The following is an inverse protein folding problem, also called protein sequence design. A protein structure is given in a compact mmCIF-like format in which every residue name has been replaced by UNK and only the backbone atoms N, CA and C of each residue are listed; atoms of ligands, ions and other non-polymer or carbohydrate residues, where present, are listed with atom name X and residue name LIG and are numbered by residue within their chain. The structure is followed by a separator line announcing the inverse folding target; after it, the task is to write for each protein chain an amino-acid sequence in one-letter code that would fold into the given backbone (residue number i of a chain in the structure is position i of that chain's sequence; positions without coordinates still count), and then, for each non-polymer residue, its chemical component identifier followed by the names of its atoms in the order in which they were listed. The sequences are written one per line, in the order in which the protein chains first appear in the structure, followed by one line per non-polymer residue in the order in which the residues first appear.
data_IF_225829392566
#
_entry.id   IF_225829392566
#
_cell.length_a   1.000
_cell.length_b   1.000
_cell.length_c   1.000
_cell.angle_alpha   90.00
_cell.angle_beta   90.00
_cell.angle_gamma   90.00
#
_symmetry.space_group_name_H-M   'P 1'
#
loop_
_entity.id
_entity.type
_entity.pdbx_description
1 polymer ?
#
# COMPACT_ATOMS: atom_id res chain seq x y z
N UNK A 1 -11.12 -12.89 -5.13
CA UNK A 1 -11.55 -14.05 -6.10
C UNK A 1 -11.81 -15.42 -5.44
N UNK A 2 -13.16 -15.54 -5.45
CA UNK A 2 -13.80 -16.57 -4.58
C UNK A 2 -14.05 -17.60 -5.67
N UNK A 3 -13.59 -19.03 -5.53
CA UNK A 3 -14.22 -20.00 -6.36
C UNK A 3 -15.62 -20.13 -6.34
N UNK A 4 -16.30 -21.29 -7.44
CA UNK A 4 -17.57 -21.56 -7.77
C UNK A 4 -18.04 -22.42 -6.36
N UNK A 5 -16.97 -22.55 -5.29
CA UNK A 5 -17.46 -23.07 -4.19
C UNK A 5 -17.00 -22.38 -2.46
N UNK A 6 -17.29 -21.00 -3.12
CA UNK A 6 -16.54 -19.61 -2.22
C UNK A 6 -15.23 -20.26 -1.33
N UNK A 7 -14.33 -20.86 -2.18
CA UNK A 7 -12.94 -20.89 -1.59
C UNK A 7 -11.92 -19.69 -2.35
N UNK A 8 -10.77 -19.30 -1.52
CA UNK A 8 -9.99 -18.73 -2.32
C UNK A 8 -9.40 -19.88 -4.04
N UNK A 9 -8.77 -19.20 -4.88
CA UNK A 9 -8.21 -20.45 -5.70
C UNK A 9 -6.42 -20.27 -5.99
N UNK A 10 -6.15 -19.70 -4.96
CA UNK A 10 -4.78 -19.22 -4.78
C UNK A 10 -4.59 -19.52 -2.94
N UNK A 11 -3.57 -20.69 -2.71
CA UNK A 11 -2.61 -21.17 -1.67
C UNK A 11 -1.43 -20.93 -1.54
N UNK A 12 -0.78 -19.84 -0.93
CA UNK A 12 1.05 -20.13 -1.37
C UNK A 12 1.32 -20.78 -0.52
N UNK A 13 0.64 -21.01 1.07
CA UNK A 13 1.08 -21.91 1.70
C UNK A 13 1.62 -23.47 1.07
N UNK A 14 0.16 -23.63 0.12
CA UNK A 14 0.34 -25.01 -0.68
C UNK A 14 1.05 -25.41 -1.40
N UNK A 15 1.81 -24.26 -1.97
CA UNK A 15 3.08 -24.37 -3.23
C UNK A 15 2.57 -23.02 -4.27
N UNK A 16 1.06 -22.65 -4.41
CA UNK A 16 0.78 -21.91 -5.08
C UNK A 16 1.91 -20.72 -5.46
N UNK A 17 2.16 -19.86 -6.20
CA UNK A 17 2.82 -18.59 -6.30
C UNK A 17 2.59 -17.98 -7.40
N UNK A 18 3.19 -16.87 -7.82
CA UNK A 18 3.09 -15.86 -8.81
C UNK A 18 4.60 -16.03 -9.72
N UNK A 19 4.28 -16.30 -11.18
CA UNK A 19 5.16 -16.47 -11.47
C UNK A 19 5.89 -15.16 -11.32
N UNK A 20 6.08 -14.37 -11.45
CA UNK A 20 7.39 -13.45 -10.84
C UNK A 20 6.64 -12.34 -9.63
N UNK A 21 6.91 -12.71 -8.81
CA UNK A 21 6.48 -12.18 -7.73
C UNK A 21 7.42 -10.68 -7.21
N UNK A 22 8.46 -10.71 -7.80
CA UNK A 22 9.58 -9.74 -7.75
C UNK A 22 9.24 -9.02 -8.80
N UNK A 23 8.35 -8.47 -9.73
CA UNK A 23 7.79 -7.72 -10.56
C UNK A 23 6.93 -7.05 -9.90
N UNK A 24 5.58 -6.91 -8.70
CA UNK A 24 4.88 -6.21 -8.00
C UNK A 24 6.38 -5.39 -7.01
N UNK A 25 7.06 -5.91 -6.83
CA UNK A 25 8.13 -5.12 -5.96
C UNK A 25 9.35 -4.20 -6.89
N UNK A 26 9.08 -4.68 -8.31
CA UNK A 26 10.45 -3.84 -9.01
C UNK A 26 10.39 -1.78 -8.87
N UNK A 27 9.31 -1.59 -9.12
CA UNK A 27 8.91 -0.11 -8.85
C UNK A 27 9.77 0.67 -7.18
N UNK A 28 8.87 -0.32 -6.55
CA UNK A 28 9.60 0.01 -5.30
C UNK A 28 11.36 -0.02 -4.96
N UNK A 29 11.78 -0.78 -5.46
CA UNK A 29 13.24 -1.00 -5.73
C UNK A 29 13.69 0.66 -6.46
N UNK A 30 13.22 0.71 -7.60
CA UNK A 30 13.63 1.65 -8.34
C UNK A 30 13.43 3.23 -7.52
N UNK A 31 12.13 2.99 -6.83
CA UNK A 31 12.47 4.50 -6.01
C UNK A 31 13.38 4.64 -4.70
N UNK A 32 14.09 3.57 -3.99
CA UNK A 32 14.63 3.26 -3.20
C UNK A 32 16.14 3.67 -3.38
N UNK A 33 16.70 3.51 -4.51
CA UNK A 33 17.73 3.79 -5.03
C UNK A 33 18.08 5.11 -4.75
N UNK A 34 19.43 5.41 -3.76
CA UNK A 34 19.68 6.93 -3.43
C UNK A 34 18.50 7.84 -2.69
N UNK A 35 17.12 7.15 -2.29
CA UNK A 35 16.72 8.17 -1.66
C UNK A 35 15.84 9.55 -1.63
N UNK A 36 16.16 9.26 -3.05
CA UNK A 36 15.57 10.33 -4.27
C UNK A 36 14.32 10.16 -5.03
N UNK A 37 13.70 11.10 -5.56
CA UNK A 37 12.51 10.80 -6.55
C UNK A 37 13.45 10.22 -7.69
N UNK A 38 12.89 8.78 -7.94
CA UNK A 38 13.38 8.10 -9.52
C UNK A 38 12.67 8.03 -10.32
N UNK A 39 12.72 8.49 -11.44
CA UNK A 39 12.05 8.67 -12.42
C UNK A 39 12.94 8.76 -13.77
N UNK A 40 12.90 7.51 -14.84
CA UNK A 40 13.54 7.20 -15.79
C UNK A 40 12.96 8.18 -16.97
N UNK A 41 12.59 9.12 -16.98
CA UNK A 41 12.56 10.17 -17.56
C UNK A 41 12.11 11.19 -17.11
N UNK A 42 12.31 12.29 -17.99
CA UNK A 42 12.29 13.78 -17.73
C UNK A 42 10.99 13.67 -16.92
N UNK A 43 10.63 14.57 -15.67
CA UNK A 43 9.17 14.91 -15.63
C UNK A 43 8.72 15.94 -16.72
N UNK A 44 7.56 16.18 -16.65
CA UNK A 44 6.00 16.16 -17.54
C UNK A 44 6.41 15.78 -19.21
N UNK A 45 7.69 15.37 -19.34
CA UNK A 45 7.84 14.61 -20.78
C UNK A 45 6.52 13.48 -20.92
N UNK A 46 5.93 12.98 -22.04
CA UNK A 46 5.29 11.82 -22.74
C UNK A 46 5.60 10.68 -22.12
N UNK A 47 6.39 10.27 -22.03
CA UNK A 47 6.68 8.95 -21.86
C UNK A 47 6.92 9.06 -19.99
N UNK A 48 6.85 10.39 -19.66
CA UNK A 48 6.60 10.55 -17.79
C UNK A 48 5.12 10.21 -17.50
N UNK A 49 4.42 10.78 -18.26
CA UNK A 49 3.17 11.32 -18.18
C UNK A 49 2.20 10.13 -18.44
N UNK A 50 2.99 8.92 -19.74
CA UNK A 50 2.03 7.71 -19.73
C UNK A 50 2.45 6.64 -18.63
N UNK A 51 3.59 6.66 -18.03
CA UNK A 51 4.15 6.04 -16.75
C UNK A 51 3.41 6.43 -15.79
N UNK A 52 3.03 7.75 -15.36
CA UNK A 52 2.24 8.22 -14.32
C UNK A 52 0.49 7.50 -14.57
N UNK A 53 0.07 7.83 -15.32
CA UNK A 53 -1.13 7.28 -15.66
C UNK A 53 -1.53 5.37 -15.63
N UNK A 54 -0.22 5.15 -16.35
CA UNK A 54 -0.18 3.69 -15.80
C UNK A 54 -0.18 2.86 -14.50
N UNK A 55 0.75 3.69 -13.56
CA UNK A 55 0.63 3.52 -12.39
C UNK A 55 -0.57 3.32 -11.52
N UNK A 56 -1.42 5.32 -11.82
CA UNK A 56 -2.49 5.70 -11.07
C UNK A 56 -3.38 4.30 -11.51
N UNK A 57 -3.57 4.07 -12.38
CA UNK A 57 -4.64 3.05 -12.67
C UNK A 57 -4.38 1.39 -12.10
N UNK A 58 -3.16 1.36 -12.51
CA UNK A 58 -2.92 -0.18 -11.41
C UNK A 58 -3.29 0.21 -9.95
N UNK A 59 -2.63 0.95 -9.52
CA UNK A 59 -3.00 1.06 -7.79
C UNK A 59 -4.28 1.49 -7.89
N UNK A 60 -5.69 1.99 -8.57
CA UNK A 60 -6.41 1.93 -8.72
C UNK A 60 -7.01 0.98 -8.79
N UNK A 61 -7.18 -0.01 -9.73
CA UNK A 61 -7.90 -0.85 -10.42
C UNK A 61 -7.21 -2.51 -10.25
N UNK A 62 -6.17 -2.17 -10.14
CA UNK A 62 -5.09 -3.69 -10.00
C UNK A 62 -4.95 -4.18 -11.43
N UNK A 63 -4.66 -5.68 -11.56
CA UNK A 63 -4.07 -6.12 -12.87
C UNK A 63 -3.86 -7.37 -12.45
N UNK A 64 -4.41 -8.21 -13.70
CA UNK A 64 -4.20 -9.79 -13.54
C UNK A 64 -2.89 -9.99 -13.60
N UNK A 65 -2.36 -10.65 -13.04
CA UNK A 65 -1.12 -11.44 -12.25
C UNK A 65 -0.89 -13.33 -13.04
N UNK A 66 -0.36 -14.00 -14.08
CA UNK A 66 -0.17 -15.01 -13.81
C UNK A 66 0.61 -15.44 -12.26
N UNK A 67 0.29 -16.70 -12.17
CA UNK A 67 0.61 -17.55 -10.86
C UNK A 67 0.33 -18.80 -11.12
N UNK A 68 1.32 -19.29 -10.79
CA UNK A 68 1.46 -21.22 -10.84
C UNK A 68 0.95 -22.07 -9.67
N UNK A 69 -0.35 -22.53 -10.07
CA UNK A 69 -1.04 -23.54 -9.13
C UNK A 69 0.53 -24.61 -9.19
N UNK A 70 0.03 -25.10 -7.68
CA UNK A 70 0.62 -26.52 -7.59
C UNK A 70 0.48 -27.54 -8.51
N UNK A 71 -0.67 -27.56 -9.26
CA UNK A 71 -0.77 -28.70 -10.16
C UNK A 71 0.12 -28.49 -11.40
N UNK A 72 0.95 -27.47 -11.11
CA UNK A 72 1.60 -26.96 -12.50
C UNK A 72 0.64 -26.26 -13.42
N UNK A 73 -0.12 -26.17 -13.59
CA UNK A 73 -1.30 -24.73 -14.33
C UNK A 73 -0.92 -23.65 -14.02
N UNK A 74 -1.07 -22.81 -15.16
CA UNK A 74 -0.72 -21.12 -14.79
C UNK A 74 -2.39 -20.58 -15.28
N UNK A 75 -2.27 -19.92 -13.87
CA UNK A 75 -3.52 -19.28 -13.83
C UNK A 75 -3.77 -17.28 -14.09
N UNK A 76 -4.08 -16.56 -14.08
CA UNK A 76 -4.18 -15.09 -14.39
C UNK A 76 -4.91 -15.20 -12.87
N UNK A 77 -4.65 -14.25 -12.19
CA UNK A 77 -5.24 -14.13 -10.60
C UNK A 77 -5.20 -12.54 -10.81
N UNK A 78 -6.09 -12.20 -10.12
CA UNK A 78 -6.35 -10.13 -10.10
C UNK A 78 -5.57 -10.24 -8.52
N UNK A 79 -4.63 -9.00 -9.04
CA UNK A 79 -3.86 -8.40 -8.06
C UNK A 79 -4.46 -7.06 -7.63
N UNK A 80 -4.99 -7.22 -6.39
CA UNK A 80 -6.28 -5.68 -6.25
C UNK A 80 -5.14 -4.06 -6.07
N UNK A 81 -5.57 -3.04 -6.62
CA UNK A 81 -4.79 -2.05 -6.63
C UNK A 81 -4.14 -1.53 -5.19
N UNK A 82 -4.83 -1.91 -4.09
CA UNK A 82 -4.35 -1.84 -2.89
C UNK A 82 -3.23 -2.43 -2.62
N UNK A 83 -2.94 -3.95 -2.79
CA UNK A 83 -2.33 -4.64 -2.49
C UNK A 83 -0.44 -3.83 -3.62
N UNK A 84 -1.35 -3.91 -4.84
CA UNK A 84 -0.12 -2.96 -5.90
C UNK A 84 0.71 -1.98 -4.86
N UNK A 85 -0.13 -0.94 -4.78
CA UNK A 85 0.31 -0.08 -3.91
C UNK A 85 0.96 -0.41 -2.67
N UNK A 86 0.56 -1.41 -1.81
CA UNK A 86 1.42 -1.63 -0.56
C UNK A 86 2.58 -2.27 -1.14
N UNK A 87 2.83 -2.89 -1.98
CA UNK A 87 4.49 -3.43 -2.31
C UNK A 87 5.24 -2.60 -3.08
N UNK A 88 4.43 -1.24 -4.13
CA UNK A 88 5.44 -0.88 -4.68
C UNK A 88 5.60 0.59 -4.21
N UNK A 89 4.61 1.48 -3.45
CA UNK A 89 4.80 2.67 -3.00
C UNK A 89 4.46 3.10 -1.44
N UNK A 90 4.29 2.06 -0.30
CA UNK A 90 4.23 2.05 1.07
C UNK A 90 5.54 1.53 1.78
N UNK A 91 5.82 2.33 2.45
CA UNK A 91 6.44 2.60 3.24
C UNK A 91 6.33 2.22 4.80
N UNK A 92 7.17 1.34 4.95
CA UNK A 92 6.91 0.42 6.50
C UNK A 92 7.89 0.50 7.36
N UNK A 93 8.18 0.51 8.47
CA UNK A 93 9.56 0.46 9.33
C UNK A 93 9.57 -1.49 9.77
N UNK A 94 11.12 -1.55 9.30
CA UNK A 94 11.47 -3.11 9.77
C UNK A 94 12.45 -3.16 10.31
N UNK A 95 12.48 -4.09 11.03
CA UNK A 95 14.01 -3.87 11.61
C UNK A 95 15.30 -4.34 10.63
N UNK A 96 16.29 -4.19 10.96
CA UNK A 96 17.33 -3.85 10.08
C UNK A 96 17.92 -5.08 10.25
N UNK A 97 18.38 -6.12 9.51
CA UNK A 97 18.28 -7.50 10.19
C UNK A 97 20.36 -7.25 10.03
N UNK A 98 21.12 -6.38 9.44
CA UNK A 98 22.43 -6.46 9.13
C UNK A 98 22.83 -5.59 10.45
N UNK A 99 21.68 -4.91 11.21
CA UNK A 99 22.12 -4.03 12.69
C UNK A 99 22.05 -5.17 13.96
N UNK A 100 21.61 -6.58 13.36
CA UNK A 100 20.73 -7.39 15.38
C UNK A 100 22.42 -7.51 16.18
N UNK A 101 21.96 -6.99 16.99
CA UNK A 101 22.62 -7.16 18.32
C UNK A 101 22.15 -8.32 19.04
N UNK A 102 22.36 -9.20 19.34
CA UNK A 102 22.07 -10.11 20.51
C UNK A 102 22.96 -9.72 21.90
N UNK A 103 21.92 -9.35 22.72
CA UNK A 103 21.72 -9.33 24.52
C UNK A 103 21.25 -10.38 24.93
N UNK A 104 21.92 -10.22 26.19
CA UNK A 104 21.56 -10.69 27.43
C UNK A 104 20.07 -11.10 27.62
N UNK A 105 19.57 -9.87 27.29
CA UNK A 105 18.17 -9.35 27.42
C UNK A 105 17.22 -9.73 26.06
N UNK A 106 17.81 -10.38 25.47
CA UNK A 106 17.42 -10.38 23.60
C UNK A 106 17.96 -9.88 22.97
N UNK A 107 17.12 -10.25 21.32
CA UNK A 107 18.35 -9.75 20.22
C UNK A 107 17.77 -7.60 19.98
N UNK A 108 18.72 -6.95 19.90
CA UNK A 108 18.03 -5.63 19.60
C UNK A 108 17.91 -4.91 18.07
N UNK A 109 17.67 -4.96 17.10
CA UNK A 109 17.76 -4.23 15.43
C UNK A 109 17.27 -2.60 15.99
N UNK A 110 18.07 -2.16 14.89
CA UNK A 110 17.58 -0.90 14.16
C UNK A 110 16.52 -1.21 13.37
N UNK A 111 15.40 -0.04 13.79
CA UNK A 111 14.37 0.09 12.68
C UNK A 111 14.87 0.47 11.46
N UNK A 112 14.51 0.54 10.24
CA UNK A 112 15.17 1.17 8.91
C UNK A 112 13.62 1.38 8.35
N UNK A 113 13.14 1.95 7.18
CA UNK A 113 12.58 2.14 6.35
C UNK A 113 12.22 1.54 4.87
N UNK A 114 11.16 1.22 4.72
CA UNK A 114 11.65 0.04 3.62
C UNK A 114 10.41 -0.38 2.60
N UNK A 115 9.85 -1.32 1.78
CA UNK A 115 9.06 -1.07 0.94
C UNK A 115 8.68 -2.65 1.63
N UNK A 116 7.40 -3.09 1.57
CA UNK A 116 7.11 -4.30 2.49
C UNK A 116 7.14 -5.17 1.67
N UNK A 117 7.49 -6.55 1.91
CA UNK A 117 7.54 -8.12 1.12
C UNK A 117 6.48 -8.81 0.35
N UNK A 118 5.97 -9.56 -0.48
CA UNK A 118 4.93 -10.29 -0.64
C UNK A 118 4.87 -11.21 0.70
N UNK A 119 3.59 -11.19 1.82
CA UNK A 119 3.01 -12.50 2.20
C UNK A 119 1.87 -12.38 2.05
N UNK A 120 1.46 -13.46 2.02
CA UNK A 120 0.15 -14.41 1.23
C UNK A 120 -1.01 -13.82 2.49
N UNK A 121 -0.85 -13.97 3.46
CA UNK A 121 -2.18 -13.48 4.21
C UNK A 121 -2.55 -12.35 4.09
N UNK A 122 -1.28 -11.02 3.69
CA UNK A 122 -1.47 -9.82 3.31
C UNK A 122 -2.23 -9.89 2.10
N UNK A 123 -1.33 -10.67 1.21
CA UNK A 123 -2.61 -10.66 -0.06
C UNK A 123 -4.57 -11.28 -0.17
N UNK A 124 -4.57 -12.42 0.77
CA UNK A 124 -5.63 -12.27 1.14
C UNK A 124 -6.42 -11.04 1.68
N UNK A 125 -6.07 -10.39 2.74
CA UNK A 125 -6.41 -8.84 3.16
C UNK A 125 -7.25 -8.71 2.23
N UNK A 126 -6.07 -7.83 1.36
CA UNK A 126 -5.92 -7.06 0.52
C UNK A 126 -7.65 -7.56 -0.69
N UNK A 127 -7.11 -8.97 -0.97
CA UNK A 127 -8.67 -9.16 -2.16
C UNK A 127 -9.87 -9.31 -1.16
N UNK A 128 -9.67 -9.58 0.19
CA UNK A 128 -11.03 -9.32 0.83
C UNK A 128 -11.82 -8.13 0.65
N UNK A 129 -10.78 -6.75 1.44
CA UNK A 129 -10.61 -5.72 1.29
C UNK A 129 -11.50 -4.61 -0.16
N UNK A 130 -11.09 -5.22 -1.24
CA UNK A 130 -11.24 -5.23 -2.44
C UNK A 130 -12.66 -5.78 -2.79
N UNK A 131 -12.90 -7.01 -2.36
CA UNK A 131 -14.22 -7.61 -2.60
C UNK A 131 -15.57 -7.17 -1.47
N UNK A 132 -15.15 -6.51 -0.24
CA UNK A 132 -16.03 -6.04 0.68
C UNK A 132 -16.60 -4.69 -0.12
N UNK A 133 -15.57 -3.84 -0.65
CA UNK A 133 -15.77 -2.54 -1.16
C UNK A 133 -16.51 -2.49 -2.41
N UNK A 134 -16.34 -3.62 -3.50
CA UNK A 134 -17.37 -3.48 -4.89
C UNK A 134 -18.36 -4.07 -4.65
N UNK A 135 -19.25 -4.50 -3.03
CA UNK A 135 -20.41 -5.34 -3.25
C UNK A 135 -20.80 -4.20 -1.88
N UNK A 136 -20.30 -3.95 -1.11
CA UNK A 136 -20.55 -2.40 -0.05
C UNK A 136 -20.81 -3.40 0.71
N UNK A 137 -20.13 -4.12 1.47
CA UNK A 137 -20.49 -5.04 2.48
C UNK A 137 -19.06 -4.79 3.64
N UNK A 138 -19.42 -4.61 4.50
CA UNK A 138 -19.03 -3.78 5.68
C UNK A 138 -18.11 -5.01 6.14
N UNK A 139 -16.48 -4.60 6.61
CA UNK A 139 -15.45 -5.82 7.07
C UNK A 139 -15.16 -6.07 8.75
N UNK A 140 -15.51 -6.98 8.67
CA UNK A 140 -14.66 -6.99 10.67
C UNK A 140 -13.81 -8.28 10.52
N UNK A 141 -12.71 -7.64 10.90
CA UNK A 141 -11.43 -8.80 10.63
C UNK A 141 -10.59 -8.45 12.19
N UNK A 142 -10.51 -9.69 12.44
CA UNK A 142 -10.02 -10.82 14.03
C UNK A 142 -8.79 -10.71 13.60
N UNK A 143 -7.78 -10.44 14.20
CA UNK A 143 -6.40 -10.56 13.90
C UNK A 143 -5.48 -10.57 15.10
N UNK A 144 -4.35 -11.68 15.02
CA UNK A 144 -3.43 -11.61 15.87
C UNK A 144 -2.25 -10.08 16.05
N UNK A 145 -1.51 -10.26 17.26
CA UNK A 145 -0.39 -9.23 16.92
C UNK A 145 0.59 -9.45 16.01
N UNK A 146 1.14 -8.06 15.99
CA UNK A 146 2.17 -8.29 15.05
C UNK A 146 1.72 -8.61 13.79
N UNK A 147 0.82 -8.88 12.99
CA UNK A 147 0.27 -9.03 11.75
C UNK A 147 0.57 -7.78 10.71
N UNK A 148 1.30 -6.67 10.94
CA UNK A 148 1.46 -6.15 10.18
C UNK A 148 0.40 -5.27 9.40
N UNK A 149 -1.05 -4.87 9.86
CA UNK A 149 -2.10 -4.91 9.94
C UNK A 149 -2.82 -3.01 9.79
N UNK A 150 -2.19 -2.42 10.77
CA UNK A 150 -1.69 -1.09 10.45
C UNK A 150 -1.21 -0.53 9.72
N UNK A 151 -0.02 -0.97 8.84
CA UNK A 151 0.30 -0.74 7.71
C UNK A 151 -0.48 -1.07 6.18
N UNK A 152 -1.38 -1.99 6.68
CA UNK A 152 -2.40 -2.57 5.48
C UNK A 152 -3.25 -1.69 5.55
N UNK A 153 -3.89 -1.10 6.37
CA UNK A 153 -4.68 0.12 6.72
C UNK A 153 -4.21 1.37 6.53
N UNK A 154 -3.02 1.72 6.95
CA UNK A 154 -2.40 2.52 6.86
C UNK A 154 -2.51 3.04 5.32
N UNK A 155 -1.79 1.93 4.30
CA UNK A 155 -1.82 2.21 3.10
C UNK A 155 -2.88 1.90 2.24
N UNK A 156 -3.69 1.50 2.47
CA UNK A 156 -5.33 1.36 1.85
C UNK A 156 -5.77 2.67 1.80
N UNK A 157 -5.85 3.63 2.90
CA UNK A 157 -6.20 5.17 3.79
C UNK A 157 -5.27 5.95 2.32
N UNK A 158 -3.83 5.92 2.82
CA UNK A 158 -3.19 6.68 1.58
C UNK A 158 -3.71 6.38 0.88
N UNK A 159 -3.30 5.36 -0.26
CA UNK A 159 -4.29 4.58 -1.63
C UNK A 159 -5.65 5.92 -1.71
N UNK A 160 -6.13 5.09 -1.20
CA UNK A 160 -7.64 6.19 -1.75
C UNK A 160 -7.44 7.32 -1.68
N UNK A 161 -7.30 8.41 -0.80
CA UNK A 161 -7.25 9.54 -0.41
C UNK A 161 -6.14 10.26 -1.48
N UNK A 162 -5.32 9.80 -2.08
CA UNK A 162 -4.44 9.92 -3.09
C UNK A 162 -4.85 10.07 -4.47
N UNK A 163 -5.51 9.00 -4.83
CA UNK A 163 -6.29 8.36 -5.87
C UNK A 163 -7.60 8.91 -6.31
N UNK A 164 -8.25 8.83 -5.47
CA UNK A 164 -9.84 9.02 -5.49
C UNK A 164 -10.05 10.72 -4.94
N UNK A 165 -11.15 11.54 -5.55
CA UNK A 165 -11.41 12.79 -5.08
C UNK A 165 -12.87 12.65 -4.21
N UNK A 166 -12.98 14.00 -3.49
CA UNK A 166 -13.54 14.08 -2.27
C UNK A 166 -13.87 12.58 -1.38
N UNK A 167 -12.34 12.53 -1.07
CA UNK A 167 -12.45 10.96 -0.10
C UNK A 167 -11.80 11.55 1.22
N UNK A 168 -12.22 11.02 2.22
CA UNK A 168 -12.42 11.00 3.81
C UNK A 168 -12.19 9.56 4.06
N UNK A 169 -10.98 9.39 4.78
CA UNK A 169 -10.43 8.38 5.93
C UNK A 169 -10.55 8.66 7.14
N UNK A 170 -11.52 8.31 8.36
CA UNK A 170 -11.62 8.77 9.45
C UNK A 170 -11.14 7.26 10.12
N UNK A 171 -9.71 7.52 11.08
CA UNK A 171 -9.51 6.52 11.81
C UNK A 171 -9.82 6.60 13.31
N UNK A 172 -10.51 5.65 13.88
CA UNK A 172 -10.95 5.43 14.95
C UNK A 172 -10.22 4.44 15.98
N UNK A 173 -9.99 4.72 17.52
CA UNK A 173 -9.66 3.85 18.55
C UNK A 173 -9.99 4.40 19.91
N UNK A 174 -9.65 3.32 20.69
CA UNK A 174 -9.69 3.25 21.78
C UNK A 174 -8.92 4.69 22.81
N UNK A 175 -7.97 4.77 22.01
CA UNK A 175 -7.08 6.13 22.88
C UNK A 175 -6.09 6.46 21.55
N UNK A 176 -5.78 7.81 21.88
CA UNK A 176 -5.30 8.45 21.01
C UNK A 176 -3.95 8.04 20.16
N UNK A 177 -3.12 7.26 21.47
CA UNK A 177 -2.05 6.90 21.25
C UNK A 177 -1.53 5.91 20.21
N UNK A 178 -2.47 5.58 19.75
CA UNK A 178 -2.75 3.69 18.78
C UNK A 178 -3.16 4.66 17.40
N UNK A 179 -3.22 5.78 16.71
CA UNK A 179 -3.51 6.87 15.70
C UNK A 179 -2.42 8.06 15.70
N UNK A 180 -2.20 9.01 16.66
CA UNK A 180 -1.54 9.98 15.93
C UNK A 180 -0.05 10.01 16.65
N UNK A 181 0.09 8.98 17.84
CA UNK A 181 1.94 9.18 18.25
C UNK A 181 2.62 8.51 17.23
N UNK A 182 3.96 8.69 17.39
CA UNK A 182 4.46 7.87 16.14
C UNK A 182 4.13 6.05 16.47
N UNK A 183 4.22 5.33 15.23
CA UNK A 183 3.62 4.37 14.66
C UNK A 183 1.92 4.04 14.83
N UNK A 184 1.60 4.74 15.39
CA UNK A 184 -0.08 4.43 14.82
C UNK A 184 -0.88 5.08 14.07
N UNK A 185 -2.00 4.42 13.93
CA UNK A 185 -2.34 4.30 12.05
C UNK A 185 -2.65 5.60 11.41
N UNK A 186 -3.37 6.58 11.89
CA UNK A 186 -3.10 8.13 11.13
C UNK A 186 -1.44 8.64 10.99
N UNK A 187 -0.34 8.41 11.72
CA UNK A 187 0.74 8.53 11.23
C UNK A 187 1.27 7.62 10.33
N UNK A 188 1.30 6.84 10.37
CA UNK A 188 1.37 5.61 9.10
C UNK A 188 0.82 6.25 7.85
N UNK A 189 -0.27 6.66 7.97
CA UNK A 189 -1.25 6.86 6.91
C UNK A 189 -0.58 8.22 6.48
N UNK A 190 -0.08 9.37 6.87
CA UNK A 190 0.05 10.78 6.70
C UNK A 190 2.08 10.30 6.34
N UNK A 191 2.84 9.76 6.75
CA UNK A 191 3.98 9.33 6.45
C UNK A 191 3.96 8.65 5.10
N UNK A 192 2.82 7.80 4.60
CA UNK A 192 2.75 7.35 3.43
C UNK A 192 2.14 8.34 2.28
N UNK A 193 1.22 9.67 3.51
CA UNK A 193 1.18 10.40 1.68
C UNK A 193 2.06 11.49 1.76
N UNK A 194 2.77 11.85 2.92
CA UNK A 194 4.26 12.73 2.40
C UNK A 194 5.22 11.81 1.70
N UNK A 195 5.21 10.74 1.45
CA UNK A 195 6.24 10.12 0.26
C UNK A 195 5.78 9.74 -0.51
N UNK A 196 4.22 9.78 -1.00
CA UNK A 196 3.77 10.14 -2.36
C UNK A 196 4.15 11.57 -2.85
N UNK A 197 3.95 12.90 -1.64
CA UNK A 197 4.29 14.22 -2.14
C UNK A 197 5.70 14.20 -2.56
N UNK A 198 6.95 13.72 -2.08
CA UNK A 198 7.51 14.52 -2.12
C UNK A 198 8.60 12.91 -2.26
N UNK A 199 8.38 12.07 -2.96
CA UNK A 199 9.08 10.71 -3.25
C UNK A 199 8.90 9.89 -4.61
N UNK A 200 7.85 10.38 -4.87
CA UNK A 200 7.27 9.61 -6.14
C UNK A 200 6.52 10.83 -6.94
N UNK A 201 5.88 10.05 -7.95
CA UNK A 201 5.12 11.35 -9.26
C UNK A 201 3.69 11.36 -9.07
N UNK A 202 3.45 10.96 -7.92
CA UNK A 202 1.79 10.92 -7.28
C UNK A 202 1.51 12.15 -6.45
N UNK A 203 2.05 13.64 -7.16
CA UNK A 203 1.79 14.58 -6.06
C UNK A 203 0.32 15.03 -6.54
N UNK A 204 -0.30 15.51 -5.44
CA UNK A 204 -1.30 16.41 -5.05
C UNK A 204 -1.51 17.54 -4.72
N UNK A 205 -0.74 18.14 -3.92
CA UNK A 205 -0.27 19.38 -3.25
C UNK A 205 -1.12 19.38 -1.71
N UNK A 206 -0.24 19.34 -0.67
CA UNK A 206 -0.53 19.25 0.39
C UNK A 206 -1.23 20.73 1.10
N UNK A 207 -2.63 20.38 1.21
CA UNK A 207 -3.00 22.23 1.55
C UNK A 207 -3.35 22.40 3.07
N UNK A 208 -3.09 21.14 4.41
CA UNK A 208 -2.92 21.14 5.63
C UNK A 208 -1.95 20.10 5.97
N UNK A 209 -1.73 20.36 6.87
CA UNK A 209 -0.71 19.07 7.56
C UNK A 209 -1.04 18.98 9.25
N UNK A 210 -1.19 18.49 10.00
CA UNK A 210 -1.11 18.66 11.47
C UNK A 210 -0.78 16.84 11.96
N UNK A 211 -0.50 16.76 12.91
CA UNK A 211 -0.56 15.14 13.62
C UNK A 211 -1.86 14.50 13.76
N UNK A 212 -3.02 15.57 13.95
CA UNK A 212 -4.27 14.67 13.94
C UNK A 212 -4.83 14.53 12.03
N UNK A 213 -4.05 15.27 11.30
CA UNK A 213 -5.20 15.49 10.25
C UNK A 213 -4.14 15.85 8.91
N UNK A 214 -4.72 15.24 7.78
CA UNK A 214 -3.40 15.58 6.64
C UNK A 214 -4.35 16.00 5.46
N UNK A 215 -4.81 17.19 4.53
CA UNK A 215 -5.58 17.20 3.46
C UNK A 215 -4.43 17.87 2.53
N UNK A 216 -5.09 16.78 0.94
CA UNK A 216 -4.43 17.07 0.07
C UNK A 216 -5.41 18.25 -0.91
N UNK A 217 -4.81 18.29 -2.07
CA UNK A 217 -5.64 19.06 -2.75
C UNK A 217 -5.78 18.46 -4.45
N UNK A 218 -6.99 17.83 -4.69
CA UNK A 218 -7.23 16.72 -5.91
C UNK A 218 -7.68 17.54 -6.81
N UNK A 219 -7.09 17.95 -8.15
CA UNK A 219 -7.77 18.83 -8.80
C UNK A 219 -8.90 18.27 -9.80
N UNK A 220 -9.73 18.20 -10.08
CA UNK A 220 -10.92 18.35 -10.76
C UNK A 220 -10.61 18.41 -12.22
N UNK A 221 -11.91 18.16 -13.04
CA UNK A 221 -11.79 17.88 -14.28
C UNK A 221 -11.93 19.52 -14.86
N UNK A 222 -13.18 20.13 -14.02
CA UNK A 222 -13.76 21.14 -13.91
C UNK A 222 -12.98 22.84 -13.52
N UNK A 223 -11.35 22.02 -12.78
CA UNK A 223 -10.72 22.99 -12.64
C UNK A 223 -10.86 23.44 -10.99
N UNK A 224 -11.69 22.89 -10.05
CA UNK A 224 -11.87 22.75 -9.14
C UNK A 224 -11.20 21.81 -7.79
N UNK A 225 -10.78 22.20 -6.68
CA UNK A 225 -10.11 21.36 -5.81
C UNK A 225 -10.67 20.71 -4.75
N UNK A 226 -10.84 19.48 -4.95
CA UNK A 226 -11.32 18.66 -3.60
C UNK A 226 -10.36 18.58 -3.15
N UNK A 227 -11.22 18.45 -1.47
CA UNK A 227 -9.75 18.47 -0.24
C UNK A 227 -10.32 16.47 0.18
N UNK A 228 -9.25 15.92 -0.26
CA UNK A 228 -9.19 14.87 0.35
C UNK A 228 -8.56 14.57 2.06
N UNK A 229 -9.05 14.26 2.73
CA UNK A 229 -8.57 14.24 4.62
C UNK A 229 -8.76 13.16 4.97
N UNK A 230 -7.71 12.81 5.70
CA UNK A 230 -7.07 11.92 6.65
C UNK A 230 -7.45 12.53 7.95
N UNK A 231 -8.50 11.86 9.04
CA UNK A 231 -8.14 12.32 10.64
C UNK A 231 -8.52 11.21 11.82
#
# INVERSE_FOLDING_TARGET
MIGESGGFLLDIRKGDKFVNTNLLTEMASLYHINGEKYTLYKEDSIPHRQLRKREEYRRKHGFDAPCFMRNGEVRNLHISGDMYNYLNYTIIEQLDEKTIIHTDRGSVAKKKQDFPKFIDAQFWTFAIIEFCELNGFHLLIDKTRRGGFSYIMASHSANKINLQPNKVCIHVAADSKYLTKRGGLTDFTIRNLYFYENKTFFKRGILSCAAENFTLGFKLSNGDISRNSCY
#
